data_IF_362073238286
#
_entry.id   IF_362073238286
#
_cell.length_a   1.000
_cell.length_b   1.000
_cell.length_c   1.000
_cell.angle_alpha   90.00
_cell.angle_beta   90.00
_cell.angle_gamma   90.00
#
_symmetry.space_group_name_H-M   'P 1'
#
loop_
_entity.id
_entity.type
_entity.pdbx_description
1 polymer ?
#
# COMPACT_ATOMS: atom_id res chain seq x y z
N UNK A 1 -57.11 2.26 41.59
CA UNK A 1 -56.80 2.60 41.03
C UNK A 1 -56.37 1.90 39.33
N UNK A 2 -57.11 1.61 38.70
CA UNK A 2 -57.89 2.97 37.62
C UNK A 2 -56.85 2.80 36.35
N UNK A 3 -56.96 2.17 35.31
CA UNK A 3 -56.68 2.81 34.43
C UNK A 3 -58.04 3.58 33.82
N UNK A 4 -58.07 4.56 32.70
CA UNK A 4 -58.88 5.19 31.74
C UNK A 4 -57.91 6.08 30.98
N UNK A 5 -57.77 5.84 29.53
CA UNK A 5 -58.76 6.20 28.65
C UNK A 5 -58.91 7.51 27.90
N UNK A 6 -58.56 7.88 26.36
CA UNK A 6 -58.92 9.05 25.74
C UNK A 6 -58.98 10.49 25.55
N UNK A 7 -57.94 10.74 24.56
CA UNK A 7 -58.36 10.77 23.23
C UNK A 7 -59.93 12.05 23.12
N UNK A 8 -59.79 12.91 22.83
CA UNK A 8 -60.07 14.11 21.55
C UNK A 8 -59.32 15.52 20.98
N UNK A 9 -59.46 14.99 19.36
CA UNK A 9 -58.73 16.34 18.86
C UNK A 9 -60.06 17.53 18.95
N UNK A 10 -58.88 18.76 18.96
CA UNK A 10 -59.59 19.92 18.21
C UNK A 10 -58.32 20.99 17.08
N UNK A 11 -58.96 20.68 16.24
CA UNK A 11 -58.25 21.20 14.85
C UNK A 11 -57.90 23.21 15.23
N UNK A 12 -57.57 23.61 15.67
CA UNK A 12 -57.29 25.65 14.92
C UNK A 12 -56.35 25.58 14.79
N UNK A 13 -55.90 25.95 13.21
CA UNK A 13 -55.24 26.92 12.27
C UNK A 13 -55.79 28.94 12.55
N UNK A 14 -54.00 29.23 12.89
CA UNK A 14 -54.26 30.61 12.54
C UNK A 14 -52.69 31.15 12.53
N UNK A 15 -52.06 31.39 11.57
CA UNK A 15 -51.36 32.74 11.35
C UNK A 15 -49.92 32.94 11.51
N UNK A 16 -49.43 32.97 10.54
CA UNK A 16 -48.24 33.50 10.27
C UNK A 16 -47.59 35.18 11.08
N UNK A 17 -46.61 34.95 12.05
CA UNK A 17 -45.79 36.13 11.86
C UNK A 17 -44.14 35.96 12.07
N UNK A 18 -43.91 36.68 11.10
CA UNK A 18 -42.40 36.10 10.89
C UNK A 18 -41.90 36.95 11.84
N UNK A 19 -40.72 35.91 12.75
CA UNK A 19 -39.50 36.13 13.11
C UNK A 19 -38.60 35.72 12.12
N UNK A 20 -37.40 36.17 11.39
CA UNK A 20 -36.49 35.60 10.62
C UNK A 20 -35.52 35.30 12.12
N UNK A 21 -35.36 34.10 12.22
CA UNK A 21 -34.03 33.93 13.15
C UNK A 21 -33.20 34.57 12.56
N UNK A 22 -32.25 35.22 12.87
CA UNK A 22 -30.97 34.95 12.60
C UNK A 22 -30.17 33.87 13.04
N UNK A 23 -29.91 33.27 11.82
CA UNK A 23 -28.78 31.99 12.10
C UNK A 23 -27.43 32.86 11.61
N UNK A 24 -26.91 32.96 13.14
CA UNK A 24 -25.62 33.01 13.01
C UNK A 24 -25.19 32.17 11.89
N UNK A 25 -24.27 32.80 11.03
CA UNK A 25 -23.41 32.28 10.32
C UNK A 25 -22.09 32.15 10.74
N UNK A 26 -22.28 30.50 11.66
CA UNK A 26 -21.10 29.93 12.25
C UNK A 26 -20.08 29.36 11.44
N UNK A 27 -19.43 30.13 11.34
CA UNK A 27 -18.06 30.09 10.29
C UNK A 27 -17.87 28.63 10.73
N UNK A 28 -17.52 27.50 9.63
CA UNK A 28 -17.18 26.56 10.19
C UNK A 28 -15.66 26.76 10.54
N UNK A 29 -16.00 26.09 12.05
CA UNK A 29 -14.70 25.74 13.05
C UNK A 29 -14.29 24.37 12.57
N UNK A 30 -13.08 24.34 12.11
CA UNK A 30 -12.43 23.40 12.36
C UNK A 30 -12.33 22.49 13.01
N UNK A 31 -13.04 21.07 13.17
CA UNK A 31 -12.31 20.44 14.59
C UNK A 31 -11.17 19.76 14.22
N UNK A 32 -10.26 19.59 15.29
CA UNK A 32 -8.78 19.00 15.37
C UNK A 32 -9.16 17.94 14.77
N UNK A 33 -9.79 16.82 14.72
CA UNK A 33 -10.16 15.66 14.33
C UNK A 33 -9.81 15.27 12.60
N UNK A 34 -10.52 16.66 12.16
CA UNK A 34 -10.22 16.97 10.52
C UNK A 34 -9.12 17.80 10.57
N UNK A 35 -8.52 18.67 10.89
CA UNK A 35 -6.91 19.54 10.75
C UNK A 35 -6.16 18.04 11.08
N UNK A 36 -6.36 16.88 11.71
CA UNK A 36 -5.24 16.06 11.85
C UNK A 36 -5.25 15.17 10.78
N UNK A 37 -6.59 15.05 10.13
CA UNK A 37 -6.76 13.92 8.97
C UNK A 37 -6.57 14.45 7.41
N UNK A 38 -6.63 16.20 7.81
CA UNK A 38 -6.11 16.89 6.46
C UNK A 38 -4.70 17.08 6.36
N UNK A 39 -3.79 17.28 7.38
CA UNK A 39 -2.38 16.21 7.80
C UNK A 39 -1.51 15.39 7.13
N UNK A 40 -2.54 14.40 8.15
CA UNK A 40 -2.49 13.19 7.72
C UNK A 40 -2.48 13.01 6.13
N UNK A 41 -3.45 13.22 5.43
CA UNK A 41 -3.79 13.35 4.20
C UNK A 41 -2.42 13.65 2.94
N UNK A 42 -2.33 14.91 3.77
CA UNK A 42 -0.73 15.59 2.83
C UNK A 42 0.43 15.08 3.30
N UNK A 43 0.50 14.36 4.68
CA UNK A 43 1.81 13.43 4.99
C UNK A 43 2.03 12.35 4.19
N UNK A 44 0.69 11.77 3.65
CA UNK A 44 0.47 10.09 2.77
C UNK A 44 0.65 10.58 1.47
N UNK A 45 0.50 12.16 0.76
CA UNK A 45 0.45 12.37 -0.35
C UNK A 45 2.12 12.80 -0.51
N UNK A 46 2.66 13.59 0.24
CA UNK A 46 4.21 14.46 0.07
C UNK A 46 5.18 12.60 0.43
N UNK A 47 4.63 12.21 0.72
CA UNK A 47 5.48 10.47 1.64
C UNK A 47 6.48 9.94 0.41
N UNK A 48 6.18 10.17 -0.86
CA UNK A 48 7.35 10.01 -1.59
C UNK A 48 8.54 10.98 -2.23
N UNK A 49 8.20 11.99 -1.76
CA UNK A 49 8.72 13.27 -2.04
C UNK A 49 10.09 13.45 -1.42
N UNK A 50 11.02 12.73 -1.73
CA UNK A 50 12.14 13.03 -0.40
C UNK A 50 12.96 14.14 -0.83
N UNK A 51 13.38 14.02 -2.01
CA UNK A 51 13.29 15.54 -2.10
C UNK A 51 13.55 16.90 -1.83
N UNK A 52 11.85 17.03 -1.50
CA UNK A 52 10.88 17.90 -0.94
C UNK A 52 11.73 18.77 0.62
N UNK A 53 12.56 19.16 0.82
CA UNK A 53 13.53 19.02 2.17
C UNK A 53 13.91 20.67 2.04
N UNK A 54 14.32 20.70 3.16
CA UNK A 54 14.74 22.12 3.13
C UNK A 54 16.84 21.71 3.62
N UNK A 55 17.17 21.96 2.52
CA UNK A 55 18.44 21.73 2.29
C UNK A 55 19.34 20.58 2.41
N UNK A 56 20.31 20.46 3.40
CA UNK A 56 20.42 18.63 3.23
C UNK A 56 20.09 18.07 4.48
N UNK A 57 19.25 18.43 5.37
CA UNK A 57 18.54 17.73 6.65
C UNK A 57 17.50 16.70 6.44
N UNK A 58 17.56 15.41 6.56
CA UNK A 58 16.53 14.61 6.04
C UNK A 58 15.53 15.02 6.57
N UNK A 59 14.76 15.97 6.92
CA UNK A 59 13.34 16.20 7.28
C UNK A 59 12.21 16.63 6.00
N UNK A 60 11.31 16.27 5.61
CA UNK A 60 10.82 16.72 4.38
C UNK A 60 9.02 17.21 4.90
N UNK A 61 8.51 17.49 3.70
CA UNK A 61 7.23 18.00 4.25
C UNK A 61 6.58 17.29 4.48
N UNK A 62 6.44 16.18 4.39
CA UNK A 62 5.80 14.58 4.86
C UNK A 62 5.97 14.31 6.29
N UNK A 63 7.73 14.45 6.75
CA UNK A 63 7.46 14.50 8.31
C UNK A 63 7.14 15.58 8.92
N UNK A 64 6.77 16.66 8.70
CA UNK A 64 6.43 18.04 9.30
C UNK A 64 4.93 17.74 9.44
N UNK A 65 4.29 17.31 8.39
CA UNK A 65 2.48 16.88 8.57
C UNK A 65 2.64 15.82 9.27
N UNK A 66 3.31 14.47 9.40
CA UNK A 66 3.20 13.53 10.24
C UNK A 66 3.36 14.22 11.85
N UNK A 67 4.41 14.47 12.18
CA UNK A 67 4.59 15.01 13.28
C UNK A 67 3.26 16.00 13.96
N UNK A 68 3.10 16.46 13.23
CA UNK A 68 1.72 17.69 13.63
C UNK A 68 0.16 16.58 14.12
N UNK A 69 0.18 15.10 13.22
CA UNK A 69 -0.82 14.62 13.19
C UNK A 69 -0.19 13.57 14.73
N UNK A 70 0.58 13.40 15.05
CA UNK A 70 1.51 12.78 15.69
C UNK A 70 1.22 13.77 17.25
N UNK A 71 1.31 14.95 17.66
CA UNK A 71 1.45 15.69 18.68
C UNK A 71 -0.50 15.77 18.54
N UNK A 72 -1.09 15.92 17.79
CA UNK A 72 -2.16 16.19 17.53
C UNK A 72 -2.91 15.15 18.65
N UNK A 73 -2.36 13.58 18.34
CA UNK A 73 -2.91 12.57 18.67
C UNK A 73 -2.40 12.08 20.37
N UNK A 74 -1.30 12.50 20.50
CA UNK A 74 -0.76 12.66 21.67
C UNK A 74 -1.86 13.59 22.45
N UNK A 75 -1.84 14.59 22.19
CA UNK A 75 -2.07 15.62 22.72
C UNK A 75 -3.66 15.34 23.18
N UNK A 76 -4.23 14.32 22.18
CA UNK A 76 -5.79 14.02 22.53
C UNK A 76 -5.84 12.63 23.22
N UNK A 77 -4.72 12.04 23.78
CA UNK A 77 -4.71 10.47 23.84
C UNK A 77 -5.35 9.41 23.00
N UNK A 78 -5.07 9.67 21.63
CA UNK A 78 -5.82 9.08 20.86
C UNK A 78 -4.80 8.10 20.16
N UNK A 79 -3.70 8.05 20.34
CA UNK A 79 -1.97 7.82 19.95
C UNK A 79 -2.53 5.86 19.80
N UNK A 80 -2.77 5.18 19.17
CA UNK A 80 -2.79 3.89 18.89
C UNK A 80 -1.23 3.39 19.13
N UNK A 81 -0.99 2.92 20.55
CA UNK A 81 0.40 2.42 21.04
C UNK A 81 0.21 0.86 20.70
N UNK A 82 -0.48 -0.23 19.79
CA UNK A 82 -0.68 -1.49 19.17
C UNK A 82 -0.91 -1.25 17.92
N UNK A 83 0.24 -1.24 17.20
CA UNK A 83 -0.18 -0.78 15.67
C UNK A 83 -0.06 -1.94 14.97
N UNK A 84 0.25 -2.92 15.63
CA UNK A 84 -0.55 -4.89 15.07
C UNK A 84 -1.09 -5.49 15.86
N UNK A 85 -1.75 -5.06 16.55
CA UNK A 85 -2.74 -5.70 17.53
C UNK A 85 -1.85 -6.44 18.31
N UNK A 86 -2.57 -7.76 18.46
CA UNK A 86 -1.81 -8.87 19.08
C UNK A 86 -0.09 -9.43 18.95
N UNK A 87 -0.10 -8.81 17.96
CA UNK A 87 1.64 -8.80 17.50
C UNK A 87 2.35 -8.10 17.77
N UNK A 88 1.96 -6.63 18.38
CA UNK A 88 2.62 -5.47 18.67
C UNK A 88 3.71 -5.66 19.49
N UNK A 89 3.87 -6.42 20.36
CA UNK A 89 4.60 -6.74 21.63
C UNK A 89 5.93 -7.42 21.06
N UNK A 90 5.61 -8.48 19.86
CA UNK A 90 6.75 -9.18 19.16
C UNK A 90 7.38 -8.22 17.81
N UNK A 91 6.70 -6.99 17.64
CA UNK A 91 7.07 -6.33 16.82
C UNK A 91 8.23 -4.97 17.56
N UNK A 92 7.74 -4.51 18.48
CA UNK A 92 8.38 -3.90 19.36
C UNK A 92 9.78 -4.63 19.98
N UNK A 93 9.97 -6.15 20.27
CA UNK A 93 11.08 -6.82 20.69
C UNK A 93 11.99 -6.81 19.47
N UNK A 94 11.13 -7.00 18.07
CA UNK A 94 11.91 -7.32 16.87
C UNK A 94 12.66 -5.87 16.95
N UNK A 95 12.24 -4.51 16.90
CA UNK A 95 12.63 -2.98 16.61
C UNK A 95 13.37 -2.81 17.43
N UNK A 96 13.47 -3.42 19.34
CA UNK A 96 14.68 -3.62 20.17
C UNK A 96 15.62 -4.40 19.86
N UNK A 97 15.63 -5.17 19.19
CA UNK A 97 16.51 -6.24 18.81
C UNK A 97 17.38 -5.67 18.13
N UNK A 98 17.19 -5.21 16.82
CA UNK A 98 17.38 -4.87 15.36
C UNK A 98 18.11 -3.18 16.04
N UNK A 99 17.34 -2.45 16.48
CA UNK A 99 18.57 -1.03 17.34
C UNK A 99 19.27 -1.22 18.20
N UNK A 100 19.13 -2.08 18.71
CA UNK A 100 19.91 -2.13 20.10
C UNK A 100 21.24 -2.98 19.95
N UNK A 101 21.00 -4.01 18.89
CA UNK A 101 22.48 -4.55 18.47
C UNK A 101 23.16 -3.41 17.94
N UNK A 102 22.55 -2.83 17.12
CA UNK A 102 23.35 -1.86 15.92
C UNK A 102 23.98 -0.59 16.68
N UNK A 103 23.09 -0.06 18.26
CA UNK A 103 24.02 0.57 19.13
C UNK A 103 24.99 0.06 19.60
N UNK A 104 24.72 -1.55 20.15
CA UNK A 104 25.98 -1.94 21.13
C UNK A 104 27.59 -2.15 19.82
N UNK A 105 27.07 -2.13 18.67
CA UNK A 105 27.92 -2.17 17.16
C UNK A 105 28.67 -0.69 17.60
N UNK A 106 27.81 0.12 17.36
CA UNK A 106 28.29 1.55 17.15
C UNK A 106 28.95 2.16 18.28
N UNK A 107 28.45 1.63 19.42
CA UNK A 107 28.78 2.42 21.32
C UNK A 107 30.42 1.39 20.99
N UNK A 108 30.92 0.50 20.36
CA UNK A 108 31.91 -0.33 20.67
C UNK A 108 33.27 -0.10 19.34
N UNK A 109 32.33 0.10 18.06
CA UNK A 109 33.02 0.64 16.61
C UNK A 109 33.12 1.59 16.11
N UNK A 110 32.27 2.60 16.54
CA UNK A 110 31.71 3.65 15.78
C UNK A 110 31.26 4.88 16.19
N UNK A 111 30.74 5.86 15.74
CA UNK A 111 30.84 7.21 16.04
C UNK A 111 28.80 7.25 16.51
N UNK A 112 28.58 7.46 17.73
CA UNK A 112 27.02 7.53 18.55
C UNK A 112 26.14 8.57 17.81
N UNK A 113 26.80 9.55 17.20
CA UNK A 113 25.92 10.75 16.27
C UNK A 113 25.39 9.82 15.40
N UNK A 114 26.56 8.93 14.63
CA UNK A 114 25.49 8.33 13.65
C UNK A 114 24.07 7.02 13.86
N UNK A 115 24.67 6.68 14.66
CA UNK A 115 23.85 5.62 15.81
C UNK A 115 22.11 6.54 15.92
N UNK A 116 22.48 7.36 16.14
CA UNK A 116 21.17 8.47 17.04
C UNK A 116 20.47 9.11 15.82
N UNK A 117 20.99 9.20 14.33
CA UNK A 117 20.88 9.81 13.48
C UNK A 117 19.80 8.32 12.60
N UNK A 118 20.49 7.26 12.30
CA UNK A 118 19.49 6.09 11.82
C UNK A 118 18.90 5.71 12.80
N UNK A 119 18.92 5.45 14.13
CA UNK A 119 17.82 5.16 15.34
C UNK A 119 16.99 6.12 15.00
N UNK A 120 16.59 7.26 15.15
CA UNK A 120 15.94 8.04 14.99
C UNK A 120 14.39 8.01 14.32
N UNK A 121 15.55 7.39 12.85
CA UNK A 121 14.67 7.65 11.42
C UNK A 121 14.32 6.10 11.22
N UNK A 122 14.41 5.18 12.05
CA UNK A 122 14.16 3.95 12.18
C UNK A 122 12.56 3.93 13.34
N UNK A 123 12.60 4.34 14.61
CA UNK A 123 11.73 4.77 15.26
C UNK A 123 10.24 5.79 14.65
N UNK A 124 11.03 6.54 13.51
CA UNK A 124 9.84 7.26 13.40
C UNK A 124 9.20 6.37 12.31
N UNK A 125 10.31 5.88 10.92
CA UNK A 125 9.25 5.11 10.23
C UNK A 125 8.85 3.80 10.69
N UNK A 126 9.28 2.93 11.67
CA UNK A 126 9.24 1.44 11.86
C UNK A 126 7.79 1.72 13.46
N UNK A 127 7.66 2.51 14.30
CA UNK A 127 7.10 2.70 15.48
C UNK A 127 6.08 4.15 15.20
N UNK A 128 6.82 5.07 14.55
CA UNK A 128 5.83 6.20 14.66
C UNK A 128 4.82 6.22 14.05
N UNK A 129 4.99 5.75 12.63
CA UNK A 129 4.54 5.75 11.96
C UNK A 129 3.05 4.75 11.27
N UNK A 130 3.39 3.54 11.79
CA UNK A 130 2.31 2.63 12.16
C UNK A 130 1.36 2.84 13.71
N UNK A 131 2.10 3.37 14.40
CA UNK A 131 0.80 3.83 15.32
C UNK A 131 0.02 4.66 14.92
N UNK A 132 0.51 6.14 13.69
CA UNK A 132 -0.31 7.31 13.94
C UNK A 132 -1.13 6.11 13.00
N UNK A 133 -0.65 5.86 11.84
CA UNK A 133 -1.98 4.86 10.76
C UNK A 133 -2.90 4.36 11.55
N UNK A 134 -2.52 3.27 12.12
CA UNK A 134 -3.42 2.51 13.34
C UNK A 134 -4.94 3.32 14.15
N UNK A 135 -4.30 4.82 14.86
CA UNK A 135 -5.16 5.48 15.23
C UNK A 135 -6.13 6.30 14.29
N UNK A 136 -6.31 6.12 12.81
CA UNK A 136 -7.21 6.47 12.32
C UNK A 136 -8.21 5.09 11.68
N UNK A 137 -9.71 5.62 11.40
CA UNK A 137 -10.60 4.48 10.43
C UNK A 137 -10.05 4.22 9.08
N UNK A 138 -10.90 2.58 9.04
CA UNK A 138 -10.84 2.14 8.17
C UNK A 138 -10.79 3.34 6.61
N UNK A 139 -12.18 4.13 6.41
CA UNK A 139 -12.40 5.12 5.37
C UNK A 139 -11.71 6.36 5.32
N UNK A 140 -10.80 6.49 6.81
CA UNK A 140 -9.78 7.17 6.30
C UNK A 140 -8.57 7.35 5.78
N UNK A 141 -7.44 5.76 5.92
CA UNK A 141 -7.05 4.73 5.54
C UNK A 141 -6.95 4.44 4.03
N UNK A 142 -8.48 4.22 3.74
CA UNK A 142 -8.85 3.98 2.22
C UNK A 142 -8.42 5.66 1.25
N UNK A 143 -8.83 6.51 2.00
CA UNK A 143 -8.30 8.19 1.42
C UNK A 143 -6.92 8.21 1.36
N UNK A 144 -6.10 7.90 2.59
CA UNK A 144 -4.93 7.77 2.16
C UNK A 144 -4.33 6.88 1.51
N UNK A 145 -4.70 5.90 0.84
CA UNK A 145 -4.43 5.19 -0.07
C UNK A 145 -4.75 5.44 -1.51
N UNK A 146 -5.71 6.22 -1.73
CA UNK A 146 -5.62 7.56 -2.93
C UNK A 146 -4.68 8.42 -3.00
N UNK A 147 -4.98 9.21 -1.76
CA UNK A 147 -4.05 10.25 -2.00
C UNK A 147 -2.06 9.84 -1.82
N UNK A 148 -1.63 8.98 -1.42
CA UNK A 148 -0.26 7.90 -1.92
C UNK A 148 -0.71 7.86 -3.39
N UNK A 149 -1.49 7.05 -3.70
CA UNK A 149 -1.02 6.66 -5.47
C UNK A 149 -1.16 8.26 -6.12
N UNK A 150 -2.14 9.37 -5.51
CA UNK A 150 -2.21 10.52 -6.32
C UNK A 150 -0.54 10.98 -6.05
N UNK A 151 -0.15 11.75 -5.47
CA UNK A 151 0.60 12.00 -4.59
C UNK A 151 2.14 11.01 -5.43
N UNK A 152 2.42 9.92 -5.26
CA UNK A 152 3.05 9.53 -6.44
C UNK A 152 2.66 10.03 -8.08
N UNK A 153 1.39 10.25 -8.09
CA UNK A 153 1.48 9.95 -9.31
C UNK A 153 1.57 11.46 -10.46
N UNK A 154 1.71 12.26 -8.90
CA UNK A 154 1.95 13.64 -9.35
C UNK A 154 3.29 14.02 -9.82
N UNK A 155 4.42 13.22 -8.43
CA UNK A 155 5.46 12.91 -8.43
C UNK A 155 6.18 12.16 -9.94
N UNK A 156 5.53 11.40 -10.71
CA UNK A 156 5.87 11.21 -11.91
C UNK A 156 5.54 12.12 -12.80
N UNK A 157 4.12 12.51 -12.58
CA UNK A 157 4.02 13.44 -14.07
C UNK A 157 4.48 14.83 -14.25
N UNK A 158 4.68 15.28 -13.05
CA UNK A 158 6.07 16.67 -12.99
C UNK A 158 7.54 16.27 -13.73
N UNK A 159 7.67 14.78 -13.36
CA UNK A 159 9.53 14.20 -13.55
C UNK A 159 9.47 13.85 -14.74
N UNK A 160 8.20 13.29 -15.34
CA UNK A 160 8.66 12.87 -16.68
C UNK A 160 7.99 13.83 -17.61
N UNK A 161 7.04 15.48 -17.40
CA UNK A 161 6.86 16.42 -18.02
C UNK A 161 8.28 17.05 -18.34
N UNK A 162 8.94 16.92 -16.93
CA UNK A 162 10.43 17.79 -16.92
C UNK A 162 11.67 17.56 -17.58
N UNK A 163 11.62 15.65 -17.54
CA UNK A 163 12.60 15.36 -18.59
C UNK A 163 12.27 15.65 -20.48
N UNK A 164 11.03 15.97 -20.53
CA UNK A 164 10.82 16.05 -22.05
C UNK A 164 11.43 17.17 -22.59
N UNK A 165 11.38 18.24 -21.49
CA UNK A 165 11.79 19.94 -21.89
C UNK A 165 13.13 20.11 -21.03
N UNK A 166 13.82 19.53 -20.05
CA UNK A 166 14.93 19.71 -19.09
C UNK A 166 15.68 18.60 -19.21
N UNK A 167 16.96 18.99 -18.56
CA UNK A 167 18.44 18.07 -18.51
C UNK A 167 18.45 17.96 -17.35
N UNK A 168 19.64 16.80 -16.97
CA UNK A 168 20.15 17.53 -15.88
C UNK A 168 20.93 18.59 -15.33
N UNK A 169 21.48 19.54 -16.47
CA UNK A 169 22.15 20.53 -16.16
C UNK A 169 20.95 21.33 -15.89
N UNK A 170 19.94 21.51 -16.21
CA UNK A 170 18.90 22.50 -15.85
C UNK A 170 18.20 22.17 -14.75
N UNK A 171 18.00 21.03 -13.87
CA UNK A 171 17.30 20.49 -13.07
C UNK A 171 18.09 20.44 -11.59
N UNK A 172 18.94 20.09 -11.73
CA UNK A 172 20.33 19.77 -10.41
C UNK A 172 20.50 20.87 -9.31
N UNK A 173 20.47 22.36 -10.15
CA UNK A 173 20.29 23.40 -9.24
C UNK A 173 19.23 23.49 -8.23
N UNK A 174 18.09 23.01 -8.80
CA UNK A 174 16.57 23.45 -7.71
C UNK A 174 16.73 22.17 -7.29
N UNK A 175 16.40 20.53 -7.93
CA UNK A 175 16.18 19.65 -7.18
C UNK A 175 17.27 18.40 -6.89
N UNK A 176 18.34 19.07 -7.19
CA UNK A 176 19.26 18.30 -6.80
C UNK A 176 20.05 17.33 -8.25
N UNK A 177 20.94 16.48 -7.32
CA UNK A 177 21.80 15.60 -8.73
C UNK A 177 20.68 14.45 -9.51
N UNK A 178 19.27 13.96 -8.22
CA UNK A 178 18.92 12.71 -8.36
C UNK A 178 17.67 12.87 -9.21
N UNK A 179 17.20 14.36 -9.64
CA UNK A 179 15.80 14.26 -9.93
C UNK A 179 15.85 13.63 -11.28
N UNK A 180 16.25 14.45 -12.49
CA UNK A 180 16.62 13.84 -13.49
C UNK A 180 18.28 13.42 -12.71
N UNK A 181 18.64 11.90 -13.48
CA UNK A 181 20.17 12.09 -13.34
C UNK A 181 20.82 12.23 -14.42
N UNK A 182 22.71 12.18 -14.22
CA UNK A 182 23.39 12.70 -14.98
C UNK A 182 22.80 11.69 -16.52
N UNK A 183 23.36 10.67 -16.37
CA UNK A 183 22.85 9.14 -17.33
C UNK A 183 21.17 9.69 -18.09
N UNK A 184 20.52 10.42 -17.76
CA UNK A 184 19.16 10.49 -17.92
C UNK A 184 17.86 9.76 -17.55
N UNK A 185 18.61 9.33 -16.29
CA UNK A 185 17.36 8.39 -15.75
C UNK A 185 16.74 9.51 -14.75
N UNK A 186 15.22 9.02 -14.64
CA UNK A 186 14.21 9.67 -13.86
C UNK A 186 14.29 9.38 -12.18
N UNK A 187 14.54 10.03 -11.55
CA UNK A 187 14.58 9.86 -10.22
C UNK A 187 13.27 10.83 -9.62
N UNK A 188 12.70 11.62 -10.35
CA UNK A 188 11.53 12.49 -9.74
C UNK A 188 11.83 13.01 -8.40
N UNK A 189 10.54 13.25 -7.49
CA UNK A 189 10.59 13.38 -6.63
C UNK A 189 11.13 12.66 -4.93
N UNK A 190 11.25 11.06 -5.53
CA UNK A 190 11.60 10.41 -4.87
C UNK A 190 13.05 10.46 -4.74
N UNK A 191 14.17 11.07 -4.95
CA UNK A 191 15.22 11.96 -5.42
C UNK A 191 16.39 10.59 -5.86
N UNK A 192 16.21 9.30 -6.27
CA UNK A 192 17.18 8.15 -7.21
C UNK A 192 15.95 7.80 -7.90
N UNK A 193 16.55 7.28 -9.01
CA UNK A 193 15.34 6.17 -10.03
C UNK A 193 14.94 5.04 -9.16
N UNK A 194 15.77 4.32 -8.83
CA UNK A 194 15.66 3.09 -7.96
C UNK A 194 14.63 3.14 -6.79
N UNK A 195 14.31 4.36 -5.78
CA UNK A 195 13.52 4.59 -5.39
C UNK A 195 12.43 5.24 -6.06
N UNK A 196 12.28 6.02 -7.04
CA UNK A 196 11.12 5.87 -7.75
C UNK A 196 10.56 5.05 -8.63
N UNK A 197 10.95 4.09 -8.79
CA UNK A 197 10.91 2.64 -9.61
C UNK A 197 10.01 1.75 -8.34
N UNK A 198 10.64 1.59 -7.18
CA UNK A 198 9.88 1.47 -6.11
C UNK A 198 8.13 1.67 -5.77
N UNK A 199 8.80 3.53 -5.81
CA UNK A 199 7.22 4.19 -5.72
C UNK A 199 6.23 4.14 -6.44
N UNK A 200 6.82 3.95 -7.81
CA UNK A 200 5.46 3.57 -8.52
C UNK A 200 5.03 2.22 -8.59
N UNK A 201 5.94 0.99 -8.28
CA UNK A 201 5.27 -0.49 -8.26
C UNK A 201 4.34 -0.21 -6.81
N UNK A 202 4.82 0.41 -5.93
CA UNK A 202 3.47 0.29 -4.94
C UNK A 202 2.50 1.47 -4.94
N UNK A 203 2.38 2.17 -5.62
CA UNK A 203 1.23 3.17 -6.19
C UNK A 203 0.40 2.05 -7.37
N UNK A 204 0.92 1.14 -8.15
CA UNK A 204 0.16 0.67 -9.37
C UNK A 204 -0.21 -0.33 -8.58
N UNK A 205 0.50 -1.41 -7.40
CA UNK A 205 -0.25 -2.20 -6.43
C UNK A 205 -2.20 -1.85 -6.18
N UNK A 206 -1.72 -0.76 -5.36
CA UNK A 206 -2.40 0.31 -4.52
C UNK A 206 -4.17 0.72 -5.81
N UNK A 207 -3.26 0.94 -6.97
CA UNK A 207 -4.61 1.45 -7.83
C UNK A 207 -5.36 0.17 -8.24
N UNK A 208 -4.87 -0.92 -8.27
CA UNK A 208 -5.86 -2.13 -8.24
C UNK A 208 -6.46 -2.53 -6.93
N UNK A 209 -5.92 -1.87 -6.07
CA UNK A 209 -7.14 -1.87 -5.26
C UNK A 209 -8.16 -0.30 -5.02
N UNK A 210 -7.61 0.51 -5.26
CA UNK A 210 -8.50 1.43 -5.89
C UNK A 210 -9.68 1.01 -6.88
N UNK A 211 -9.30 0.30 -7.77
CA UNK A 211 -9.80 0.29 -8.47
C UNK A 211 -10.71 -0.63 -8.50
N UNK A 212 -10.47 -1.85 -8.13
CA UNK A 212 -11.36 -2.81 -7.38
C UNK A 212 -12.61 -2.22 -6.33
N UNK A 213 -12.15 -1.39 -5.54
CA UNK A 213 -13.05 -0.70 -4.63
C UNK A 213 -14.03 0.65 -5.37
N UNK A 214 -13.65 1.50 -5.97
CA UNK A 214 -14.54 2.41 -7.06
C UNK A 214 -13.72 3.43 -5.83
N UNK A 215 -12.61 3.58 -5.23
CA UNK A 215 -12.67 4.82 -4.49
C UNK A 215 -12.26 5.65 -5.66
N UNK A 216 -11.82 5.65 -6.70
CA UNK A 216 -11.44 6.78 -7.57
C UNK A 216 -12.23 6.61 -9.04
N UNK A 217 -12.47 7.62 -9.48
CA UNK A 217 -13.29 7.46 -11.04
C UNK A 217 -12.11 7.12 -11.98
N UNK A 218 -12.98 5.80 -12.59
CA UNK A 218 -12.26 4.91 -13.54
C UNK A 218 -10.83 5.68 -14.48
N UNK A 219 -11.94 6.93 -15.18
CA UNK A 219 -10.66 7.51 -16.28
C UNK A 219 -9.62 7.95 -15.35
N UNK A 220 -9.78 8.85 -14.27
CA UNK A 220 -8.84 9.15 -13.38
C UNK A 220 -7.91 7.82 -13.02
N UNK A 221 -8.45 6.64 -12.77
CA UNK A 221 -7.78 5.51 -12.31
C UNK A 221 -6.92 5.52 -13.82
N UNK A 222 -6.64 5.55 -14.90
CA UNK A 222 -6.10 4.94 -16.44
C UNK A 222 -4.99 6.15 -16.10
N UNK A 223 -5.44 7.31 -16.13
CA UNK A 223 -4.31 8.50 -15.90
C UNK A 223 -3.23 8.28 -15.19
N UNK A 224 -3.84 7.76 -14.22
CA UNK A 224 -2.64 7.30 -13.16
C UNK A 224 -1.90 6.35 -13.35
N UNK A 225 -2.56 5.10 -13.72
CA UNK A 225 -1.67 3.81 -14.66
C UNK A 225 -0.62 4.61 -15.52
N UNK A 226 -1.28 5.74 -16.21
CA UNK A 226 -0.10 5.72 -17.52
C UNK A 226 1.11 6.56 -16.96
N UNK A 227 0.69 7.52 -15.74
CA UNK A 227 1.87 8.27 -15.70
C UNK A 227 2.91 7.31 -14.50
N UNK A 228 2.10 6.44 -14.21
CA UNK A 228 3.15 5.92 -12.98
C UNK A 228 3.59 4.49 -13.64
N UNK A 229 3.34 3.81 -14.98
CA UNK A 229 3.86 2.95 -15.92
C UNK A 229 5.32 3.85 -16.86
N UNK A 230 4.74 4.32 -16.77
CA UNK A 230 5.70 5.87 -18.02
C UNK A 230 6.85 5.94 -16.65
N UNK A 231 6.52 6.83 -15.62
CA UNK A 231 7.84 6.92 -14.85
C UNK A 231 8.50 5.17 -14.12
N UNK A 232 7.87 4.22 -14.40
CA UNK A 232 8.53 3.06 -14.34
C UNK A 232 9.51 3.45 -15.45
N UNK A 233 9.03 3.29 -16.21
CA UNK A 233 10.24 3.08 -17.80
C UNK A 233 11.07 4.45 -18.07
N UNK A 234 10.94 5.16 -17.44
CA UNK A 234 11.56 6.30 -17.73
C UNK A 234 12.70 6.37 -16.23
N UNK A 235 12.56 5.44 -15.38
CA UNK A 235 13.06 5.81 -14.30
C UNK A 235 14.19 4.88 -14.65
N UNK A 236 14.68 3.99 -15.51
CA UNK A 236 15.39 2.96 -15.79
C UNK A 236 16.34 2.15 -15.25
N UNK A 237 15.63 1.03 -14.31
CA UNK A 237 16.38 0.50 -13.33
C UNK A 237 15.57 -0.52 -13.89
N UNK A 238 16.68 -1.63 -14.03
CA UNK A 238 16.10 -2.94 -14.83
C UNK A 238 15.49 -3.90 -12.95
N UNK A 239 16.20 -3.56 -11.91
CA UNK A 239 15.79 -4.50 -10.91
C UNK A 239 14.16 -3.82 -10.64
N UNK A 240 14.50 -2.59 -10.19
CA UNK A 240 12.53 -1.92 -10.23
C UNK A 240 11.76 -1.77 -11.00
N UNK A 241 12.08 -2.19 -12.07
CA UNK A 241 11.25 -2.18 -13.37
C UNK A 241 11.09 -3.98 -13.41
N UNK A 242 11.36 -4.85 -13.22
CA UNK A 242 11.27 -6.31 -12.70
C UNK A 242 10.68 -6.95 -12.09
N UNK A 243 11.09 -6.17 -10.55
CA UNK A 243 10.53 -6.57 -9.36
C UNK A 243 9.17 -5.67 -9.34
N UNK A 244 8.65 -4.80 -9.93
CA UNK A 244 7.22 -3.87 -9.55
C UNK A 244 6.16 -4.48 -10.87
N UNK A 245 6.92 -5.00 -12.06
CA UNK A 245 6.07 -5.50 -12.86
C UNK A 245 5.18 -7.25 -12.77
N UNK A 246 6.56 -7.95 -11.71
CA UNK A 246 6.24 -9.25 -11.65
C UNK A 246 5.27 -9.12 -10.12
N UNK A 247 5.70 -8.08 -9.40
CA UNK A 247 4.52 -8.20 -8.46
C UNK A 247 3.32 -7.68 -9.15
N UNK A 248 3.29 -6.28 -9.71
CA UNK A 248 1.57 -6.30 -10.61
C UNK A 248 1.40 -6.99 -11.37
N UNK A 249 1.86 -8.15 -12.24
CA UNK A 249 1.25 -9.34 -12.61
C UNK A 249 1.27 -10.45 -11.84
N UNK A 250 1.39 -10.76 -10.80
CA UNK A 250 0.88 -11.75 -9.86
C UNK A 250 -0.23 -11.14 -9.04
N UNK A 251 0.00 -9.94 -8.05
CA UNK A 251 -1.42 -9.28 -7.97
C UNK A 251 -2.50 -9.47 -9.35
N UNK A 252 -2.33 -8.66 -10.13
CA UNK A 252 -3.35 -8.87 -11.35
C UNK A 252 -3.94 -10.36 -11.50
N UNK A 253 -3.34 -11.50 -11.83
CA UNK A 253 -3.41 -12.74 -12.13
C UNK A 253 -4.21 -13.38 -11.23
N UNK A 254 -3.40 -13.22 -9.98
CA UNK A 254 -4.63 -13.54 -8.68
C UNK A 254 -6.29 -12.88 -8.37
N UNK A 255 -6.18 -12.02 -8.64
CA UNK A 255 -7.29 -11.28 -9.11
C UNK A 255 -8.35 -11.06 -9.96
N UNK A 256 -7.73 -10.98 -11.01
CA UNK A 256 -8.67 -11.08 -11.76
C UNK A 256 -7.81 -12.40 -13.56
N UNK A 257 -7.65 -13.09 -13.05
CA UNK A 257 -6.75 -14.06 -14.12
C UNK A 257 -7.41 -13.95 -15.36
N UNK A 258 -8.68 -13.93 -16.34
CA UNK A 258 -8.60 -13.84 -17.87
C UNK A 258 -8.56 -12.32 -17.89
N UNK A 259 -8.61 -11.40 -17.25
CA UNK A 259 -8.70 -9.90 -17.78
C UNK A 259 -7.19 -9.74 -17.08
N UNK A 260 -6.17 -10.43 -16.71
CA UNK A 260 -4.76 -10.32 -16.60
C UNK A 260 -4.01 -10.94 -17.42
N UNK A 261 -4.45 -12.06 -18.04
CA UNK A 261 -3.90 -12.62 -19.62
C UNK A 261 -4.39 -11.88 -20.44
N UNK A 262 -5.83 -11.02 -20.75
CA UNK A 262 -5.66 -10.23 -21.69
C UNK A 262 -5.12 -9.25 -21.69
N UNK A 263 -4.87 -8.72 -20.19
CA UNK A 263 -4.35 -7.27 -20.74
C UNK A 263 -2.62 -7.67 -20.55
N UNK A 264 -2.12 -9.20 -20.43
CA UNK A 264 -0.39 -9.27 -20.26
C UNK A 264 -0.18 -9.14 -21.87
N UNK A 265 -1.14 -10.12 -22.19
CA UNK A 265 -1.32 -10.50 -23.82
C UNK A 265 -1.15 -9.03 -24.73
N UNK A 266 -2.29 -8.14 -24.20
CA UNK A 266 -2.41 -6.48 -24.78
C UNK A 266 -0.96 -5.70 -24.83
N UNK A 267 -0.39 -5.65 -23.68
CA UNK A 267 0.83 -5.02 -23.23
C UNK A 267 1.89 -5.72 -24.07
N UNK A 268 2.32 -6.75 -24.05
CA UNK A 268 3.08 -7.23 -25.16
C UNK A 268 2.81 -7.06 -26.32
N UNK A 269 1.46 -6.88 -26.80
CA UNK A 269 0.96 -6.60 -28.13
C UNK A 269 1.61 -5.30 -28.66
N UNK A 270 1.12 -4.60 -27.63
CA UNK A 270 1.76 -2.61 -27.68
C UNK A 270 2.71 -2.64 -27.74
N UNK A 271 3.86 -3.54 -27.28
CA UNK A 271 5.31 -3.77 -26.69
C UNK A 271 6.12 -3.83 -28.16
N UNK A 272 5.54 -4.91 -28.73
CA UNK A 272 5.89 -5.52 -29.80
C UNK A 272 5.27 -4.87 -31.18
N UNK A 273 4.56 -3.63 -31.24
CA UNK A 273 3.99 -2.62 -31.73
C UNK A 273 4.89 -1.47 -31.91
N UNK A 274 5.39 -1.18 -30.88
CA UNK A 274 6.09 0.08 -30.51
C UNK A 274 7.64 -0.28 -30.89
N UNK A 275 8.00 -1.72 -30.65
CA UNK A 275 9.50 -1.95 -30.88
C UNK A 275 9.43 -1.95 -32.39
N UNK A 276 8.05 -2.45 -33.29
CA UNK A 276 8.42 -2.37 -34.85
C UNK A 276 8.02 -1.07 -35.30
N UNK A 277 7.70 -0.23 -34.70
CA UNK A 277 7.22 1.42 -35.16
C UNK A 277 8.58 1.64 -35.10
N UNK A 278 9.64 1.73 -34.54
CA UNK A 278 10.61 2.16 -34.56
C UNK A 278 10.96 3.79 -33.67
N UNK A 279 9.77 3.59 -32.81
CA UNK A 279 9.55 4.85 -32.55
C UNK A 279 10.66 4.80 -31.05
N UNK A 280 11.13 5.76 -30.27
CA UNK A 280 12.22 6.47 -29.36
C UNK A 280 12.27 6.21 -28.21
N UNK A 281 12.65 4.99 -27.58
CA UNK A 281 12.30 4.90 -26.28
C UNK A 281 13.42 5.66 -25.23
N UNK A 282 13.23 6.16 -23.97
CA UNK A 282 14.63 6.74 -23.30
C UNK A 282 15.71 5.82 -23.68
N UNK A 283 16.62 6.56 -24.15
CA UNK A 283 18.25 6.18 -24.34
C UNK A 283 18.87 5.45 -23.11
N UNK A 284 17.97 6.09 -21.91
CA UNK A 284 18.68 5.14 -20.58
C UNK A 284 17.92 3.96 -20.05
N UNK A 285 16.60 3.80 -20.49
CA UNK A 285 15.93 2.69 -21.20
C UNK A 285 16.34 1.79 -21.59
N UNK A 286 16.53 1.54 -22.81
CA UNK A 286 17.21 1.49 -23.95
C UNK A 286 18.48 0.32 -23.50
N UNK A 287 19.56 1.34 -23.32
CA UNK A 287 20.90 0.98 -23.03
C UNK A 287 20.93 -0.46 -21.42
N UNK A 288 20.13 -0.02 -20.33
CA UNK A 288 20.26 -0.86 -19.39
C UNK A 288 18.94 -1.88 -19.07
N UNK A 289 17.78 -1.60 -19.91
CA UNK A 289 17.11 -2.38 -19.38
C UNK A 289 16.56 -3.51 -20.86
N UNK A 290 16.27 -2.59 -21.98
CA UNK A 290 16.99 -3.40 -23.24
C UNK A 290 17.71 -4.62 -23.27
N UNK A 291 19.18 -3.53 -23.42
CA UNK A 291 20.11 -4.25 -23.38
C UNK A 291 20.40 -5.76 -22.89
N UNK A 292 20.07 -5.36 -21.39
CA UNK A 292 19.78 -6.99 -20.40
C UNK A 292 18.65 -7.91 -20.86
N UNK A 293 17.95 -7.52 -20.80
CA UNK A 293 16.74 -8.50 -22.10
C UNK A 293 17.07 -9.42 -22.99
N UNK A 294 18.16 -8.82 -23.60
CA UNK A 294 18.17 -8.86 -25.30
C UNK A 294 19.86 -9.80 -25.36
N UNK A 295 20.63 -9.41 -24.46
CA UNK A 295 22.03 -10.01 -24.74
C UNK A 295 22.52 -10.76 -23.46
N UNK A 296 21.24 -11.38 -22.53
CA UNK A 296 20.92 -12.78 -21.56
C UNK A 296 21.76 -12.39 -20.56
N UNK A 297 23.11 -11.09 -20.41
CA UNK A 297 23.32 -10.88 -19.25
C UNK A 297 23.19 -10.01 -18.24
N UNK A 298 22.97 -10.50 -17.01
CA UNK A 298 23.12 -9.41 -15.84
C UNK A 298 24.19 -8.39 -15.38
N UNK A 299 25.17 -8.87 -16.16
CA UNK A 299 26.13 -8.02 -16.00
C UNK A 299 26.34 -6.56 -17.13
N UNK A 300 25.01 -6.62 -18.45
CA UNK A 300 25.24 -5.34 -18.79
C UNK A 300 24.25 -4.50 -18.58
N UNK A 301 23.68 -4.63 -17.60
CA UNK A 301 22.71 -4.06 -16.39
C UNK A 301 23.76 -3.08 -15.57
N UNK A 302 24.01 -1.90 -16.37
CA UNK A 302 25.55 -1.35 -16.07
C UNK A 302 25.78 -0.54 -14.61
N UNK A 303 25.55 -1.43 -13.69
CA UNK A 303 25.68 -1.76 -11.94
C UNK A 303 26.16 -2.32 -10.99
N UNK A 304 25.63 -3.61 -12.18
CA UNK A 304 25.74 -5.28 -10.96
C UNK A 304 27.12 -5.51 -10.95
N UNK A 305 28.52 -5.56 -11.29
CA UNK A 305 29.61 -5.78 -11.14
C UNK A 305 30.00 -5.28 -9.63
N UNK A 306 30.08 -3.80 -9.96
CA UNK A 306 30.66 -2.81 -8.80
C UNK A 306 29.28 -3.35 -7.41
N UNK A 307 28.15 -3.64 -8.13
CA UNK A 307 27.29 -3.78 -6.73
C UNK A 307 27.77 -5.42 -5.88
N UNK A 308 28.17 -6.15 -7.26
CA UNK A 308 28.68 -7.56 -6.44
C UNK A 308 30.31 -7.10 -5.69
N UNK A 309 30.97 -6.58 -5.92
CA UNK A 309 32.12 -6.15 -5.10
C UNK A 309 32.22 -5.63 -4.02
N UNK A 310 30.91 -4.21 -4.13
CA UNK A 310 30.70 -4.27 -2.53
C UNK A 310 29.98 -5.28 -1.90
N UNK A 311 29.09 -6.13 -2.13
CA UNK A 311 28.14 -7.39 -1.72
C UNK A 311 29.91 -8.59 -1.49
N UNK A 312 30.44 -8.54 -2.20
CA UNK A 312 31.51 -9.56 -1.48
C UNK A 312 32.71 -8.74 -0.09
N UNK A 313 32.75 -7.39 -0.49
CA UNK A 313 33.33 -7.12 0.79
C UNK A 313 32.44 -6.76 1.54
N UNK A 314 31.32 -6.55 1.97
CA UNK A 314 30.45 -7.04 3.26
C UNK A 314 30.73 -8.27 3.73
N UNK A 315 30.39 -9.11 2.68
CA UNK A 315 30.35 -10.96 2.93
C UNK A 315 31.74 -11.50 3.71
N UNK A 316 32.85 -10.99 3.18
CA UNK A 316 33.92 -11.15 4.13
C UNK A 316 33.97 -10.52 5.43
N UNK A 317 33.59 -9.09 5.16
CA UNK A 317 33.39 -8.23 7.08
C UNK A 317 32.53 -8.74 7.79
N UNK A 318 31.38 -9.32 7.16
CA UNK A 318 30.73 -10.28 7.99
C UNK A 318 30.75 -11.40 8.95
N UNK A 319 31.96 -11.69 8.27
CA UNK A 319 32.87 -13.17 8.59
C UNK A 319 33.25 -12.42 10.30
N UNK A 320 33.54 -11.74 10.51
CA UNK A 320 34.66 -10.71 11.57
C UNK A 320 33.19 -10.29 12.30
N UNK A 321 32.32 -9.88 12.25
CA UNK A 321 31.25 -9.26 12.57
C UNK A 321 30.10 -9.79 13.03
N UNK A 322 29.73 -11.16 12.87
CA UNK A 322 28.92 -11.84 13.52
C UNK A 322 28.46 -11.09 14.75
N UNK A 323 29.06 -10.96 15.53
CA UNK A 323 28.72 -10.44 17.12
C UNK A 323 28.25 -9.38 17.44
N UNK A 324 29.30 -8.73 16.82
CA UNK A 324 29.57 -7.25 17.03
C UNK A 324 29.62 -6.57 15.86
N UNK A 325 29.02 -6.14 15.72
CA UNK A 325 29.08 -5.29 13.85
C UNK A 325 29.91 -4.08 14.00
N UNK A 326 30.40 -3.23 12.97
CA UNK A 326 30.88 -2.71 12.89
C UNK A 326 30.51 -0.99 13.02
N UNK A 327 29.10 -0.93 13.85
CA UNK A 327 28.33 0.38 13.56
C UNK A 327 27.77 0.74 12.83
N UNK A 328 26.52 1.54 13.13
CA UNK A 328 25.60 2.22 12.23
C UNK A 328 26.35 3.43 11.53
N UNK A 329 26.20 2.59 10.10
CA UNK A 329 26.55 3.45 8.88
C UNK A 329 28.04 3.49 8.94
N UNK A 330 29.17 2.60 8.99
CA UNK A 330 29.91 2.50 8.95
C UNK A 330 30.76 2.14 7.94
N UNK A 331 29.70 0.91 7.14
CA UNK A 331 30.43 0.49 6.06
C UNK A 331 30.98 1.49 4.68
N UNK A 332 30.26 2.35 4.65
CA UNK A 332 30.21 3.20 3.44
C UNK A 332 31.97 4.16 4.42
N UNK A 333 32.17 3.74 5.49
CA UNK A 333 33.33 4.24 5.67
C UNK A 333 34.71 3.67 5.74
N UNK A 334 34.26 2.14 5.99
CA UNK A 334 35.74 1.07 6.15
C UNK A 334 36.00 0.32 4.67
N UNK A 335 34.52 1.01 3.67
CA UNK A 335 34.55 -0.05 2.49
C UNK A 335 35.87 0.51 1.75
N UNK A 336 36.64 -0.07 0.85
CA UNK A 336 37.53 0.26 0.13
C UNK A 336 37.02 1.02 -1.28
N UNK A 337 35.34 0.90 -1.67
CA UNK A 337 34.78 1.74 -2.53
C UNK A 337 33.94 2.90 -1.92
N UNK A 338 34.30 3.40 -0.49
CA UNK A 338 33.29 4.37 -0.03
C UNK A 338 31.63 4.34 0.04
N UNK A 339 30.95 3.20 -0.63
CA UNK A 339 29.70 2.90 -0.91
C UNK A 339 29.17 2.30 0.41
N UNK A 340 27.55 2.28 0.12
CA UNK A 340 27.45 1.11 1.03
C UNK A 340 26.55 0.36 0.22
N UNK A 341 26.64 -0.64 0.79
CA UNK A 341 26.15 -2.34 -0.10
C UNK A 341 24.71 -2.24 -0.15
N UNK A 342 24.39 -2.33 -1.89
CA UNK A 342 22.77 -2.20 -1.49
C UNK A 342 22.51 -3.88 -1.91
N UNK A 343 22.09 -4.01 -0.59
CA UNK A 343 21.65 -5.93 0.10
C UNK A 343 21.62 -5.52 1.33
N UNK A 344 20.64 -4.92 1.29
CA UNK A 344 20.16 -4.46 3.13
C UNK A 344 20.45 -5.55 4.48
N UNK A 345 19.79 -6.39 4.16
CA UNK A 345 20.30 -7.60 5.46
C UNK A 345 21.61 -8.21 5.13
N UNK A 346 22.72 -7.78 4.30
CA UNK A 346 23.91 -8.03 4.24
C UNK A 346 24.41 -7.32 4.86
N UNK A 347 24.40 -5.97 4.51
CA UNK A 347 24.52 -4.91 5.36
C UNK A 347 24.32 -4.58 6.54
N UNK A 348 23.38 -4.93 6.97
CA UNK A 348 22.49 -5.15 8.79
C UNK A 348 23.21 -5.85 9.16
N UNK A 349 23.58 -7.08 8.78
CA UNK A 349 24.57 -8.01 9.34
C UNK A 349 26.09 -8.01 9.56
N UNK A 350 26.35 -7.22 8.40
CA UNK A 350 28.14 -6.55 8.75
C UNK A 350 28.04 -5.10 9.67
N UNK A 351 27.23 -4.33 9.78
CA UNK A 351 26.91 -3.13 10.83
C UNK A 351 26.26 -3.06 11.84
N UNK A 352 25.75 -4.31 12.11
CA UNK A 352 24.79 -4.70 13.44
C UNK A 352 25.14 -5.98 14.16
N UNK A 353 25.43 -7.04 13.50
CA UNK A 353 25.92 -8.73 13.53
C UNK A 353 24.35 -9.22 13.44
N UNK A 354 24.44 -10.49 13.98
CA UNK A 354 23.57 -11.55 13.45
C UNK A 354 22.41 -11.11 14.54
N UNK A 355 22.45 -10.39 15.81
CA UNK A 355 21.21 -9.86 16.45
C UNK A 355 20.66 -8.78 15.62
N UNK A 356 21.04 -8.09 14.90
CA UNK A 356 20.89 -6.96 13.96
C UNK A 356 20.01 -7.83 12.95
N UNK A 357 20.48 -8.40 12.18
CA UNK A 357 19.50 -9.29 11.11
C UNK A 357 18.59 -10.23 11.95
N UNK A 358 18.63 -10.66 12.91
CA UNK A 358 17.27 -12.05 13.50
C UNK A 358 16.24 -10.39 13.47
N UNK A 359 16.16 -9.47 14.61
CA UNK A 359 15.55 -8.12 14.87
C UNK A 359 14.41 -7.66 13.31
N UNK A 360 15.17 -7.61 12.71
CA UNK A 360 15.33 -7.14 11.43
C UNK A 360 14.51 -8.56 10.17
N UNK A 361 15.04 -9.73 10.80
CA UNK A 361 13.90 -10.59 9.91
C UNK A 361 13.17 -10.68 10.65
N UNK A 362 12.97 -10.89 11.63
CA UNK A 362 11.69 -10.99 12.59
C UNK A 362 10.47 -10.23 12.34
N UNK A 363 11.18 -8.99 12.12
CA UNK A 363 10.06 -7.82 11.46
C UNK A 363 9.21 -8.47 10.38
N UNK A 364 10.47 -8.15 9.40
CA UNK A 364 9.87 -8.84 8.35
C UNK A 364 8.91 -9.94 8.11
N UNK A 365 8.80 -10.79 8.93
CA UNK A 365 8.53 -11.78 9.31
C UNK A 365 7.15 -11.80 10.08
N UNK A 366 6.67 -10.93 10.76
CA UNK A 366 5.81 -10.59 11.18
C UNK A 366 4.82 -9.81 10.51
N UNK A 367 5.30 -8.96 9.33
CA UNK A 367 4.51 -8.19 8.23
C UNK A 367 4.09 -9.39 7.10
N UNK A 368 4.87 -10.35 6.91
CA UNK A 368 4.66 -11.33 5.87
C UNK A 368 3.40 -12.67 6.69
N UNK A 369 3.48 -12.92 7.82
CA UNK A 369 2.33 -13.74 8.54
C UNK A 369 1.40 -12.77 8.38
N UNK A 370 1.38 -11.74 8.56
CA UNK A 370 0.37 -10.77 9.12
C UNK A 370 -0.60 -10.28 7.34
N UNK A 371 0.19 -10.54 6.66
CA UNK A 371 -0.74 -10.60 5.26
C UNK A 371 -0.78 -11.74 4.60
N UNK A 372 -0.05 -12.82 5.00
CA UNK A 372 -0.72 -14.00 4.26
C UNK A 372 -2.04 -14.83 5.07
N UNK A 373 -1.75 -14.57 6.47
CA UNK A 373 -3.07 -14.64 7.31
C UNK A 373 -4.55 -13.79 6.82
N UNK A 374 -3.98 -12.41 6.24
CA UNK A 374 -5.18 -11.61 5.40
C UNK A 374 -5.92 -12.19 4.39
N UNK A 375 -5.32 -12.92 3.75
CA UNK A 375 -5.43 -13.73 2.19
C UNK A 375 -6.55 -14.75 3.04
N UNK A 376 -6.50 -15.71 4.17
CA UNK A 376 -7.39 -16.21 4.79
C UNK A 376 -8.57 -15.52 4.73
N UNK A 377 -8.53 -14.45 5.42
CA UNK A 377 -10.22 -13.63 5.21
C UNK A 377 -10.37 -13.17 4.13
N UNK A 378 -9.81 -12.27 3.37
CA UNK A 378 -10.35 -11.56 2.33
C UNK A 378 -8.97 -11.72 1.46
N UNK A 379 -8.84 -12.55 0.47
CA UNK A 379 -7.74 -13.26 -0.74
C UNK A 379 -7.69 -12.20 -1.61
N UNK A 380 -8.63 -11.22 -1.73
CA UNK A 380 -8.77 -10.14 -2.84
C UNK A 380 -8.15 -8.78 -2.23
N UNK A 381 -7.82 -8.89 -0.71
CA UNK A 381 -7.54 -7.55 -0.02
C UNK A 381 -5.99 -8.22 0.45
N UNK A 382 -5.79 -9.58 0.67
CA UNK A 382 -4.57 -9.78 1.10
C UNK A 382 -3.56 -10.02 -0.04
N UNK A 383 -4.08 -10.10 -0.90
CA UNK A 383 -3.29 -10.15 -2.24
C UNK A 383 -2.31 -8.90 -2.77
N UNK A 384 -2.76 -7.99 -2.23
CA UNK A 384 -2.81 -6.29 -2.82
C UNK A 384 -1.69 -6.49 -1.25
N UNK A 385 -2.11 -6.29 -0.27
CA UNK A 385 -1.00 -6.71 0.73
C UNK A 385 0.54 -7.28 0.45
N UNK A 386 0.33 -8.57 0.14
CA UNK A 386 1.24 -9.74 -0.57
C UNK A 386 2.10 -8.81 -1.47
N UNK A 387 1.21 -8.11 -2.69
CA UNK A 387 2.28 -7.71 -3.51
C UNK A 387 2.70 -6.25 -3.30
N UNK A 388 2.38 -5.41 -2.10
CA UNK A 388 3.41 -4.60 -1.87
C UNK A 388 4.50 -4.93 -0.83
N UNK A 389 3.89 -6.08 -0.03
CA UNK A 389 5.32 -6.87 0.70
C UNK A 389 6.47 -7.33 -0.08
N UNK A 390 5.60 -8.15 -1.23
CA UNK A 390 6.83 -8.61 -2.03
C UNK A 390 7.91 -7.38 -2.58
N UNK A 391 7.28 -6.46 -3.53
CA UNK A 391 8.12 -5.13 -3.69
C UNK A 391 9.14 -4.78 -2.35
N UNK A 392 8.64 -4.46 -1.70
CA UNK A 392 9.26 -3.98 -0.59
C UNK A 392 10.18 -5.03 0.45
N UNK A 393 10.09 -6.51 0.03
CA UNK A 393 11.42 -7.33 0.56
C UNK A 393 11.99 -7.37 -0.47
N UNK A 394 11.86 -7.32 -1.94
CA UNK A 394 12.96 -7.32 -2.77
C UNK A 394 13.78 -6.08 -3.26
N UNK A 395 13.25 -5.05 -2.88
CA UNK A 395 13.70 -3.98 -2.76
C UNK A 395 14.82 -3.46 -1.38
N UNK A 396 14.83 -4.41 -0.46
CA UNK A 396 15.64 -4.86 0.43
C UNK A 396 17.12 -5.21 0.11
N UNK A 397 16.94 -6.43 -1.17
CA UNK A 397 17.94 -6.81 -1.92
C UNK A 397 18.58 -6.36 -2.41
N UNK A 398 17.94 -4.32 -2.90
CA UNK A 398 18.76 -3.68 -3.82
C UNK A 398 18.86 -2.57 -3.73
N UNK A 399 18.79 -2.39 -2.49
CA UNK A 399 19.03 -0.72 -2.06
C UNK A 399 19.71 -1.27 -0.40
N UNK A 400 20.24 0.00 0.13
CA UNK A 400 21.77 -0.13 1.05
C UNK A 400 20.47 0.32 2.08
N UNK A 401 19.71 1.17 2.29
CA UNK A 401 18.83 1.68 3.40
C UNK A 401 17.36 1.75 3.55
N UNK A 402 16.52 0.88 4.83
CA UNK A 402 15.69 0.84 4.54
C UNK A 402 14.50 1.73 5.60
N UNK A 403 15.39 2.40 6.27
CA UNK A 403 14.80 3.39 7.59
C UNK A 403 13.90 4.40 7.20
N UNK A 404 13.95 4.87 5.36
CA UNK A 404 13.00 5.76 5.22
C UNK A 404 11.91 5.58 4.89
N UNK A 405 10.80 6.77 5.36
CA UNK A 405 9.26 6.33 5.36
C UNK A 405 8.90 6.02 3.94
N UNK A 406 9.21 6.62 3.04
CA UNK A 406 8.84 6.14 1.52
C UNK A 406 8.74 4.62 1.31
N UNK A 407 9.75 3.66 1.87
CA UNK A 407 9.61 2.56 1.77
C UNK A 407 8.38 1.88 2.92
N UNK A 408 8.63 2.49 4.32
CA UNK A 408 7.43 1.85 5.21
C UNK A 408 6.08 2.47 5.54
N UNK A 409 5.55 3.61 4.90
CA UNK A 409 4.66 3.92 4.93
C UNK A 409 3.35 3.34 3.75
N UNK A 410 4.13 3.09 2.21
CA UNK A 410 3.32 1.82 1.93
C UNK A 410 3.16 0.56 2.30
N UNK A 411 3.67 0.20 3.40
CA UNK A 411 3.52 -1.23 3.87
C UNK A 411 2.53 -1.04 4.72
N UNK A 412 2.83 0.16 5.61
CA UNK A 412 1.80 -0.03 6.77
C UNK A 412 0.09 0.31 6.26
N UNK A 413 0.24 1.40 5.13
CA UNK A 413 -0.73 1.20 5.02
C UNK A 413 -1.66 0.34 3.92
N UNK A 414 -1.07 -0.54 3.49
CA UNK A 414 -1.75 -1.72 3.22
C UNK A 414 -1.74 -2.89 3.81
N UNK A 415 -0.71 -3.36 4.75
CA UNK A 415 -1.44 -3.62 6.26
C UNK A 415 -2.57 -3.45 7.14
N UNK A 416 -2.87 -2.05 7.12
CA UNK A 416 -3.75 -1.63 8.22
C UNK A 416 -5.29 -1.30 7.33
N UNK A 417 -4.92 -1.19 6.22
CA UNK A 417 -6.18 -0.80 4.73
C UNK A 417 -6.93 -2.31 4.37
N UNK A 418 -5.74 -3.49 4.28
CA UNK A 418 -6.08 -4.28 3.52
C UNK A 418 -6.37 -5.69 4.19
N UNK A 419 -5.96 -5.59 5.37
CA UNK A 419 -6.25 -6.73 6.73
C UNK A 419 -7.11 -6.58 8.02
N UNK A 420 -7.44 -5.64 8.12
CA UNK A 420 -8.45 -5.02 9.11
C UNK A 420 -10.00 -5.21 8.38
N UNK A 421 -10.61 -6.17 9.58
CA UNK A 421 -12.03 -6.41 9.25
C UNK A 421 -12.85 -5.34 9.05
N UNK A 422 -13.24 -5.49 7.86
CA UNK A 422 -14.69 -3.95 7.76
C UNK A 422 -15.98 -4.76 8.55
N UNK A 423 -16.51 -3.67 8.83
CA UNK A 423 -17.60 -4.01 9.71
C UNK A 423 -18.66 -4.47 9.11
N UNK A 424 -19.60 -5.63 9.24
CA UNK A 424 -20.68 -6.29 8.82
C UNK A 424 -21.70 -5.00 8.56
N UNK A 425 -21.53 -4.03 7.37
CA UNK A 425 -22.75 -2.84 7.22
C UNK A 425 -22.21 -2.29 5.78
N UNK A 426 -21.17 -2.18 5.51
CA UNK A 426 -20.65 -1.26 4.26
C UNK A 426 -20.84 -2.32 2.81
N UNK A 427 -20.75 -3.31 2.64
CA UNK A 427 -21.01 -4.59 1.64
C UNK A 427 -21.97 -4.14 1.08
N UNK A 428 -21.87 -3.68 0.02
CA UNK A 428 -22.68 -3.81 -1.25
C UNK A 428 -23.80 -5.09 -1.66
N UNK A 429 -24.47 -4.85 -1.81
CA UNK A 429 -25.78 -6.11 -2.22
C UNK A 429 -25.10 -7.05 -3.08
N UNK A 430 -25.36 -8.32 -3.30
CA UNK A 430 -24.36 -9.16 -4.10
C UNK A 430 -25.40 -8.88 -5.09
N UNK A 431 -25.01 -8.83 -6.52
CA UNK A 431 -25.71 -8.45 -7.70
C UNK A 431 -26.44 -9.20 -7.91
N UNK A 432 -27.60 -8.88 -8.41
CA UNK A 432 -28.95 -10.00 -8.44
C UNK A 432 -28.43 -11.19 -9.53
N UNK A 433 -28.24 -12.10 -8.85
CA UNK A 433 -28.01 -13.98 -9.77
C UNK A 433 -29.54 -13.78 -10.38
N UNK A 434 -29.18 -13.65 -12.10
CA UNK A 434 -29.88 -14.31 -12.85
C UNK A 434 -31.22 -14.73 -12.45
N UNK A 435 -32.22 -13.78 -12.09
CA UNK A 435 -33.47 -13.94 -12.40
C UNK A 435 -34.35 -14.82 -14.04
N UNK A 436 -34.54 -15.54 -13.82
CA UNK A 436 -34.60 -16.66 -15.47
C UNK A 436 -35.96 -15.67 -16.38
N UNK A 437 -35.20 -15.18 -17.05
CA UNK A 437 -35.93 -14.58 -18.27
C UNK A 437 -36.92 -16.12 -18.99
N UNK A 438 -38.04 -16.47 -18.47
CA UNK A 438 -39.09 -16.90 -18.72
C UNK A 438 -39.97 -16.11 -19.21
N UNK A 439 -39.47 -15.43 -20.18
CA UNK A 439 -40.89 -14.80 -20.76
C UNK A 439 -42.01 -15.68 -21.45
N UNK A 440 -42.74 -16.91 -20.85
CA UNK A 440 -43.40 -17.67 -21.93
C UNK A 440 -44.85 -16.39 -21.96
N UNK A 441 -45.24 -15.92 -22.87
CA UNK A 441 -46.56 -15.39 -23.36
C UNK A 441 -47.46 -16.74 -23.28
N UNK A 442 -48.03 -16.67 -22.39
CA UNK A 442 -49.53 -17.47 -22.69
C UNK A 442 -50.72 -16.24 -22.65
N UNK A 443 -51.05 -16.41 -23.94
CA UNK A 443 -52.67 -15.51 -23.97
C UNK A 443 -53.42 -15.80 -23.10
N UNK A 444 -54.06 -15.38 -22.34
CA UNK A 444 -55.60 -15.22 -21.51
C UNK A 444 -56.57 -15.04 -22.35
N UNK A 445 -57.47 -15.93 -23.28
CA UNK A 445 -58.68 -15.66 -23.22
C UNK A 445 -59.69 -15.09 -22.10
N UNK A 446 -60.77 -14.57 -21.96
CA UNK A 446 -61.62 -14.44 -21.03
C UNK A 446 -62.80 -14.94 -20.94
N UNK A 447 -62.74 -16.55 -19.78
CA UNK A 447 -64.21 -16.80 -20.35
C UNK A 447 -64.66 -16.67 -18.83
N UNK A 448 -66.12 -15.67 -19.09
CA UNK A 448 -66.83 -15.47 -17.75
C UNK A 448 -67.75 -16.52 -17.89
N UNK A 449 -68.01 -17.47 -16.48
CA UNK A 449 -69.24 -17.83 -16.30
C UNK A 449 -69.22 -18.32 -14.85
N UNK A 450 -70.87 -18.41 -14.51
CA UNK A 450 -71.45 -18.36 -13.24
C UNK A 450 -71.53 -19.06 -12.07
N UNK A 451 -71.57 -18.77 -11.02
CA UNK A 451 -72.19 -19.03 -9.90
C UNK A 451 -72.58 -20.58 -9.62
N UNK A 452 -72.83 -20.50 -7.83
CA UNK A 452 -73.92 -21.53 -7.11
C UNK A 452 -73.19 -23.18 -7.26
N UNK A 453 -73.15 -23.80 -6.17
CA UNK A 453 -73.46 -24.07 -4.79
C UNK A 453 -73.97 -25.19 -4.15
N UNK A 454 -74.14 -25.23 -2.62
CA UNK A 454 -73.57 -26.51 -2.11
C UNK A 454 -73.11 -27.77 -2.25
N UNK A 455 -72.97 -28.69 -1.25
CA UNK A 455 -73.77 -29.04 -0.42
C UNK A 455 -72.33 -30.41 0.72
N UNK A 456 -72.39 -30.53 2.03
CA UNK A 456 -72.40 -31.64 2.47
C UNK A 456 -72.24 -33.02 1.73
N UNK A 457 -71.35 -34.44 2.60
CA UNK A 457 -71.65 -34.70 3.34
C UNK A 457 -70.52 -36.22 3.72
N UNK A 458 -69.79 -36.45 5.45
CA UNK A 458 -69.65 -37.60 5.77
C UNK A 458 -68.63 -38.52 5.50
N UNK A 459 -67.72 -38.36 6.40
CA UNK A 459 -66.98 -39.92 7.11
C UNK A 459 -67.24 -41.33 7.01
N UNK A 460 -66.18 -42.30 7.80
CA UNK A 460 -65.27 -42.36 7.89
C UNK A 460 -64.90 -44.10 7.38
N UNK A 461 -63.83 -44.39 7.35
CA UNK A 461 -63.27 -45.73 7.71
C UNK A 461 -61.78 -46.27 8.34
N UNK A 462 -61.06 -46.83 9.48
CA UNK A 462 -60.42 -47.09 10.28
C UNK A 462 -59.73 -48.14 9.08
N UNK A 463 -58.29 -48.55 8.98
CA UNK A 463 -57.88 -49.92 9.90
C UNK A 463 -56.08 -49.26 9.92
N UNK A 464 -55.41 -50.28 11.27
CA UNK A 464 -54.20 -51.38 11.50
C UNK A 464 -53.26 -50.47 11.17
N UNK A 465 -51.97 -49.92 12.14
CA UNK A 465 -51.44 -50.35 12.66
C UNK A 465 -51.13 -51.75 12.33
N UNK A 466 -49.13 -52.27 12.98
CA UNK A 466 -47.75 -51.60 13.44
C UNK A 466 -47.10 -52.56 12.77
N UNK A 467 -45.74 -52.94 13.40
CA UNK A 467 -44.63 -51.99 13.52
C UNK A 467 -43.37 -52.85 12.92
N UNK A 468 -42.01 -52.40 13.33
CA UNK A 468 -40.54 -52.77 13.60
C UNK A 468 -39.69 -53.36 12.51
N UNK A 469 -38.42 -53.64 12.79
CA UNK A 469 -37.37 -52.97 13.25
C UNK A 469 -35.89 -53.51 12.44
N UNK A 470 -34.59 -52.03 12.81
CA UNK A 470 -33.41 -52.67 12.15
C UNK A 470 -32.48 -52.00 11.70
N UNK A 471 -31.46 -51.27 11.85
CA UNK A 471 -30.48 -51.68 12.36
C UNK A 471 -29.18 -51.64 11.47
N UNK A 472 -28.18 -51.27 11.95
CA UNK A 472 -26.81 -50.87 11.54
C UNK A 472 -26.22 -49.74 10.79
N UNK A 473 -25.39 -49.35 10.99
CA UNK A 473 -23.73 -49.24 11.68
C UNK A 473 -22.77 -48.76 10.45
N UNK A 474 -22.04 -47.94 10.73
CA UNK A 474 -20.63 -48.24 10.93
C UNK A 474 -20.12 -47.88 9.37
N UNK A 475 -19.70 -46.68 9.12
CA UNK A 475 -18.49 -46.32 8.99
C UNK A 475 -17.74 -44.87 9.52
#
# INVERSE_FOLDING_TARGET
MSTFLDDTRSDATASYTGARRHTPTSGATLSLSRVLEIFLLIGVFCVSWHIARPGDINFTFSDGAFLIVLGGLVATSRLNLAPMAALSPAWLFSLILMLGALFISTLINGEIIRWLIVAMQYIFAYLMLPMIFASFDLKTLQRCVVFYVLGVTFSQAFGNIASLFFTYADTAPYFGNNFITGMGRLGAFSGNANNNSAMAGFALVFLFYIAGRRLMPPLLSIVCGLFLVWGLISSASFGGFVICLSASALVMLARWPRRAMFGILAVIGIVGVYLSSGLPLPAAFETRVMGALSGGGLQEAGTFTGRMELAQEAWRMAGDTLVIGIGADSFRVVSVHQAPVHVFPLLLLTEAGLMGLIGFMAMLGLMWFQALTGISTDARRGIICVGVLLIFTLFTLTVPHMYARLWVAPVFLALLTCVRPEAPGAAAPPPPRNAKRYGGRRWQTPVKDHGFGHEEEDEPVSFLDPPHPGNRGRR
#
